data_IF_950394822818
#
_entry.id   IF_950394822818
#
_cell.length_a   1.000
_cell.length_b   1.000
_cell.length_c   1.000
_cell.angle_alpha   90.00
_cell.angle_beta   90.00
_cell.angle_gamma   90.00
#
_symmetry.space_group_name_H-M   'P 1'
#
loop_
_entity.id
_entity.type
_entity.pdbx_description
1 polymer ?
#
# COMPACT_ATOMS: atom_id res chain seq x y z
N UNK A 1 -48.93 37.46 18.51
CA UNK A 1 -47.65 36.96 19.09
C UNK A 1 -48.09 35.97 20.10
N UNK A 2 -49.21 35.03 20.49
CA UNK A 2 -50.00 34.43 21.33
C UNK A 2 -49.47 33.24 21.40
N UNK A 3 -49.06 32.19 20.35
CA UNK A 3 -48.72 30.78 20.18
C UNK A 3 -47.43 30.48 21.01
N UNK A 4 -46.57 31.02 21.08
CA UNK A 4 -45.18 30.71 21.68
C UNK A 4 -45.10 30.18 22.96
N UNK A 5 -45.92 30.76 23.34
CA UNK A 5 -45.86 30.43 25.20
C UNK A 5 -47.02 29.12 25.02
N UNK A 6 -47.42 28.84 24.56
CA UNK A 6 -47.92 26.81 24.55
C UNK A 6 -46.87 26.06 24.22
N UNK A 7 -45.87 26.31 23.84
CA UNK A 7 -44.68 25.52 23.47
C UNK A 7 -43.87 26.03 23.89
N UNK A 8 -43.09 27.25 24.54
CA UNK A 8 -41.84 27.17 25.38
C UNK A 8 -42.16 28.35 26.41
N UNK A 9 -41.52 27.46 27.65
CA UNK A 9 -41.75 28.81 28.82
C UNK A 9 -40.21 29.10 29.10
N UNK A 10 -39.68 29.86 29.39
CA UNK A 10 -38.40 30.80 30.38
C UNK A 10 -38.34 30.36 32.01
N UNK A 11 -37.95 29.70 32.80
CA UNK A 11 -37.75 29.36 33.89
C UNK A 11 -36.61 29.85 34.30
N UNK A 12 -36.15 30.37 35.20
CA UNK A 12 -34.72 30.55 35.78
C UNK A 12 -33.39 30.44 34.82
N UNK A 13 -33.44 31.21 33.95
CA UNK A 13 -32.80 30.88 32.42
C UNK A 13 -32.55 30.01 31.86
N UNK A 14 -33.45 28.86 31.95
CA UNK A 14 -33.41 27.56 31.16
C UNK A 14 -34.60 27.86 30.20
N UNK A 15 -34.73 27.13 28.96
CA UNK A 15 -35.80 27.27 27.98
C UNK A 15 -36.68 25.62 28.52
N UNK A 16 -37.79 25.64 28.76
CA UNK A 16 -38.90 24.55 29.02
C UNK A 16 -39.15 24.43 27.87
N UNK A 17 -39.31 23.19 26.92
CA UNK A 17 -39.68 22.96 25.78
C UNK A 17 -41.44 21.69 26.03
N UNK A 18 -42.15 22.20 25.64
CA UNK A 18 -43.76 21.15 25.81
C UNK A 18 -43.15 20.12 24.94
N UNK A 19 -43.24 18.72 25.34
CA UNK A 19 -43.64 17.37 24.88
C UNK A 19 -43.96 17.51 22.87
N UNK A 20 -45.08 18.47 22.90
CA UNK A 20 -45.06 18.91 21.16
C UNK A 20 -43.99 19.56 20.52
N UNK A 21 -43.36 20.58 21.22
CA UNK A 21 -42.62 21.23 21.03
C UNK A 21 -41.28 20.12 20.69
N UNK A 22 -40.78 19.67 21.20
CA UNK A 22 -39.66 18.70 21.38
C UNK A 22 -39.68 17.73 20.12
N UNK A 23 -41.15 16.42 19.96
CA UNK A 23 -41.37 16.10 19.08
C UNK A 23 -41.25 16.31 17.70
N UNK A 24 -41.27 18.15 17.51
CA UNK A 24 -41.08 18.86 16.35
C UNK A 24 -39.81 18.88 16.03
N UNK A 25 -39.23 19.25 17.00
CA UNK A 25 -37.45 19.93 16.76
C UNK A 25 -36.76 18.68 16.72
N UNK A 26 -36.93 17.35 17.52
CA UNK A 26 -36.09 15.96 16.81
C UNK A 26 -36.67 15.51 15.71
N UNK A 27 -37.80 15.96 14.83
CA UNK A 27 -38.63 15.20 14.28
C UNK A 27 -39.17 13.52 14.57
N UNK A 28 -39.26 13.62 15.62
CA UNK A 28 -39.94 11.88 16.04
C UNK A 28 -41.48 12.37 16.80
N UNK A 29 -42.75 11.08 16.68
CA UNK A 29 -43.90 10.86 17.09
C UNK A 29 -43.49 11.40 18.84
N UNK A 30 -44.24 11.84 19.32
CA UNK A 30 -44.84 12.35 20.69
C UNK A 30 -44.77 10.44 21.81
N UNK A 31 -45.34 9.79 21.09
CA UNK A 31 -44.88 8.31 21.64
C UNK A 31 -43.10 7.99 22.04
N UNK A 32 -42.44 8.35 20.96
CA UNK A 32 -40.82 8.13 20.93
C UNK A 32 -40.35 9.30 22.19
N UNK A 33 -40.87 10.29 22.43
CA UNK A 33 -40.52 11.33 23.56
C UNK A 33 -40.74 10.97 24.99
N UNK A 34 -42.37 10.09 24.85
CA UNK A 34 -42.57 9.37 26.46
C UNK A 34 -41.76 7.80 26.40
N UNK A 35 -41.29 7.61 25.67
CA UNK A 35 -40.19 6.56 25.80
C UNK A 35 -38.85 6.99 26.30
N UNK A 36 -38.42 8.38 25.60
CA UNK A 36 -37.18 9.04 26.20
C UNK A 36 -37.23 9.05 27.84
N UNK A 37 -38.37 9.99 28.05
CA UNK A 37 -38.91 10.43 29.12
C UNK A 37 -38.67 9.24 29.96
N UNK A 38 -38.92 7.47 30.30
CA UNK A 38 -38.70 6.56 30.47
C UNK A 38 -37.13 5.92 30.75
N UNK A 39 -36.65 6.52 29.53
CA UNK A 39 -34.99 6.44 29.52
C UNK A 39 -33.88 6.93 30.18
N UNK A 40 -34.34 8.33 30.63
CA UNK A 40 -34.12 9.04 31.63
C UNK A 40 -33.78 10.65 31.24
N UNK A 41 -34.87 11.26 30.18
CA UNK A 41 -34.81 12.56 29.41
C UNK A 41 -34.93 13.73 30.63
N UNK A 42 -34.08 14.35 30.94
CA UNK A 42 -34.32 15.83 32.00
C UNK A 42 -35.83 16.09 31.53
N UNK A 43 -36.59 15.59 32.89
CA UNK A 43 -37.96 16.54 32.82
C UNK A 43 -38.14 16.81 34.00
N UNK A 44 -38.77 18.41 33.84
CA UNK A 44 -38.45 19.91 34.94
C UNK A 44 -40.26 19.17 35.40
N UNK A 45 -41.23 19.27 34.79
CA UNK A 45 -42.75 18.75 35.30
C UNK A 45 -43.27 17.98 34.14
N UNK A 46 -44.58 17.43 34.49
CA UNK A 46 -45.75 17.01 33.39
C UNK A 46 -45.49 17.39 32.30
N UNK A 47 -44.90 16.57 31.30
CA UNK A 47 -45.25 17.44 29.88
C UNK A 47 -43.75 18.28 29.33
N UNK A 48 -43.25 19.19 30.08
CA UNK A 48 -42.26 20.02 30.12
C UNK A 48 -41.02 19.33 30.81
N UNK A 49 -39.84 19.78 29.49
CA UNK A 49 -38.28 19.21 29.51
C UNK A 49 -37.90 20.38 29.34
N UNK A 50 -36.45 20.35 29.88
CA UNK A 50 -35.52 21.16 29.72
C UNK A 50 -34.72 20.91 28.16
N UNK A 51 -35.04 22.07 26.96
CA UNK A 51 -34.13 21.65 25.87
C UNK A 51 -32.65 21.49 26.16
N UNK A 52 -32.20 22.44 26.76
CA UNK A 52 -30.49 22.17 26.63
C UNK A 52 -30.63 20.68 27.13
N UNK A 53 -30.87 19.83 27.73
CA UNK A 53 -30.52 18.24 28.75
C UNK A 53 -31.26 17.74 27.61
N UNK A 54 -31.94 17.94 26.85
CA UNK A 54 -33.08 17.56 25.63
C UNK A 54 -31.89 16.71 24.56
N UNK A 55 -30.70 17.78 23.87
CA UNK A 55 -29.92 18.00 23.03
C UNK A 55 -29.18 16.93 23.71
N UNK A 56 -28.51 17.89 24.74
CA UNK A 56 -27.04 16.55 25.12
C UNK A 56 -27.62 14.77 25.37
N UNK A 57 -28.76 14.76 25.89
CA UNK A 57 -28.87 13.44 25.83
C UNK A 57 -29.28 12.42 24.86
N UNK A 58 -29.38 13.44 23.40
CA UNK A 58 -29.55 13.04 22.22
C UNK A 58 -27.88 12.94 21.64
N UNK A 59 -27.36 13.90 21.83
CA UNK A 59 -26.23 14.08 21.33
C UNK A 59 -24.94 12.40 22.80
N UNK A 60 -25.51 12.64 23.17
CA UNK A 60 -25.04 11.46 24.50
C UNK A 60 -25.30 10.22 24.10
N UNK A 61 -26.68 9.80 23.89
CA UNK A 61 -26.95 8.52 22.79
C UNK A 61 -26.35 8.55 21.51
N UNK A 62 -26.30 9.01 20.62
CA UNK A 62 -25.54 9.36 19.63
C UNK A 62 -23.96 9.10 19.78
N UNK A 63 -23.09 9.34 21.18
CA UNK A 63 -21.91 9.04 21.34
C UNK A 63 -21.64 7.28 21.89
N UNK A 64 -22.45 7.31 23.07
CA UNK A 64 -22.57 5.84 23.87
C UNK A 64 -23.30 4.97 22.56
N UNK A 65 -23.95 5.40 21.91
CA UNK A 65 -23.75 3.80 20.81
C UNK A 65 -23.08 4.05 20.08
N UNK A 66 -21.73 3.68 20.23
CA UNK A 66 -20.34 3.95 19.10
C UNK A 66 -21.08 2.79 18.38
N UNK A 67 -20.37 3.35 16.88
CA UNK A 67 -21.32 3.00 15.73
C UNK A 67 -21.88 1.79 15.45
N UNK A 68 -23.35 1.80 15.04
CA UNK A 68 -24.22 0.84 15.26
C UNK A 68 -23.46 -0.47 14.39
N UNK A 69 -23.84 -1.76 15.00
CA UNK A 69 -23.34 -3.14 14.76
C UNK A 69 -23.38 -2.90 12.97
N UNK A 70 -24.55 -2.32 12.38
CA UNK A 70 -24.51 -2.14 10.89
C UNK A 70 -23.23 -1.61 10.08
N UNK A 71 -23.35 -0.72 10.30
CA UNK A 71 -21.71 0.57 10.29
C UNK A 71 -20.81 -0.41 10.47
N UNK A 72 -20.31 -1.26 11.42
CA UNK A 72 -19.26 -1.50 12.04
C UNK A 72 -19.24 -3.18 10.73
N UNK A 73 -20.30 -3.48 10.40
CA UNK A 73 -21.00 -4.29 9.09
C UNK A 73 -20.27 -3.93 8.10
N UNK A 74 -20.52 -2.09 7.72
CA UNK A 74 -20.99 -2.18 6.43
C UNK A 74 -19.03 -1.92 6.01
N UNK A 75 -18.40 -1.16 7.26
CA UNK A 75 -16.85 -0.91 7.43
C UNK A 75 -16.12 -2.00 7.60
N UNK A 76 -16.93 -2.96 7.56
CA UNK A 76 -15.71 -4.52 7.34
C UNK A 76 -15.53 -4.98 6.26
N UNK A 77 -17.29 -4.86 5.32
CA UNK A 77 -17.54 -5.51 4.30
C UNK A 77 -16.90 -4.05 3.17
N UNK A 78 -16.44 -3.30 3.47
CA UNK A 78 -15.37 -1.79 2.17
C UNK A 78 -14.55 -2.22 2.10
N UNK A 79 -13.99 -3.16 3.71
CA UNK A 79 -12.46 -3.05 3.71
C UNK A 79 -12.19 -4.70 2.94
N UNK A 80 -13.15 -5.39 2.92
CA UNK A 80 -12.88 -6.57 2.87
C UNK A 80 -12.89 -6.41 1.13
N UNK A 81 -14.17 -5.76 0.68
CA UNK A 81 -13.94 -5.15 -0.89
C UNK A 81 -12.91 -4.69 -1.16
N UNK A 82 -12.02 -3.53 -0.91
CA UNK A 82 -11.10 -2.72 -1.13
C UNK A 82 -10.00 -4.16 -1.13
N UNK A 83 -9.54 -4.42 0.08
CA UNK A 83 -8.66 -5.64 0.07
C UNK A 83 -8.78 -6.52 -0.67
N UNK A 84 -9.80 -7.40 -1.24
CA UNK A 84 -9.92 -7.74 -2.20
C UNK A 84 -9.49 -7.35 -3.91
N UNK A 85 -10.47 -6.24 -3.81
CA UNK A 85 -9.56 -5.34 -5.32
C UNK A 85 -8.15 -5.32 -5.34
N UNK A 86 -7.39 -5.11 -4.40
CA UNK A 86 -5.96 -4.43 -4.39
C UNK A 86 -5.31 -5.77 -4.29
N UNK A 87 -6.24 -6.92 -3.78
CA UNK A 87 -5.49 -8.11 -4.45
C UNK A 87 -5.43 -8.86 -5.73
N UNK A 88 -6.93 -8.41 -6.28
CA UNK A 88 -7.40 -8.96 -7.65
C UNK A 88 -6.47 -7.64 -8.63
N UNK A 89 -5.84 -6.67 -8.16
CA UNK A 89 -5.08 -5.36 -9.15
C UNK A 89 -3.55 -6.27 -8.73
N UNK A 90 -3.39 -6.65 -7.83
CA UNK A 90 -1.97 -7.47 -7.43
C UNK A 90 -2.30 -8.56 -8.91
N UNK A 91 -3.00 -9.77 -8.61
CA UNK A 91 -3.27 -10.81 -9.61
C UNK A 91 -3.13 -10.35 -11.20
N UNK A 92 -3.63 -9.25 -11.57
CA UNK A 92 -3.86 -8.94 -12.59
C UNK A 92 -2.75 -8.49 -12.93
N UNK A 93 -1.98 -7.34 -12.62
CA UNK A 93 -0.56 -7.06 -12.58
C UNK A 93 0.41 -8.37 -12.79
N UNK A 94 0.26 -9.21 -12.69
CA UNK A 94 1.00 -10.49 -12.21
C UNK A 94 0.72 -11.07 -13.97
N UNK A 95 -0.72 -11.09 -13.97
CA UNK A 95 -1.39 -11.44 -15.27
C UNK A 95 -0.86 -10.91 -16.86
N UNK A 96 -0.65 -10.11 -16.41
CA UNK A 96 -0.56 -9.11 -17.68
C UNK A 96 1.20 -9.38 -18.17
N UNK A 97 1.82 -10.10 -17.85
CA UNK A 97 2.93 -10.93 -18.83
C UNK A 97 4.28 -9.75 -18.43
N UNK A 98 4.25 -9.14 -17.57
CA UNK A 98 5.74 -8.58 -17.50
C UNK A 98 6.42 -9.39 -15.87
N UNK A 99 5.77 -9.75 -15.12
CA UNK A 99 6.82 -10.87 -13.95
C UNK A 99 7.26 -12.22 -14.74
N UNK A 100 8.50 -12.06 -15.33
CA UNK A 100 9.26 -13.07 -15.41
C UNK A 100 9.87 -13.37 -13.48
N UNK A 101 9.56 -14.46 -13.49
CA UNK A 101 10.58 -15.17 -11.75
C UNK A 101 11.94 -14.34 -12.22
N UNK A 102 11.92 -13.64 -10.99
CA UNK A 102 13.07 -12.98 -10.50
C UNK A 102 14.35 -14.25 -10.80
N UNK A 103 13.54 -15.44 -10.34
CA UNK A 103 14.91 -16.77 -10.70
C UNK A 103 15.14 -17.32 -11.47
N UNK A 104 14.05 -17.30 -12.99
CA UNK A 104 13.96 -17.52 -13.91
C UNK A 104 15.19 -16.42 -14.65
N UNK A 105 14.98 -15.38 -14.60
CA UNK A 105 15.84 -14.82 -15.06
C UNK A 105 17.40 -14.88 -15.14
N UNK A 106 17.38 -14.78 -13.69
CA UNK A 106 18.69 -14.93 -12.91
C UNK A 106 19.43 -16.58 -13.57
N UNK A 107 18.88 -17.73 -13.39
CA UNK A 107 18.69 -18.96 -14.17
C UNK A 107 19.40 -18.79 -15.65
N UNK A 108 18.50 -17.99 -16.53
CA UNK A 108 18.67 -17.81 -17.47
C UNK A 108 20.25 -16.93 -18.43
N UNK A 109 20.39 -15.77 -17.18
CA UNK A 109 21.50 -14.62 -17.17
C UNK A 109 22.66 -15.72 -16.67
N UNK A 110 22.65 -16.60 -16.15
CA UNK A 110 23.99 -17.66 -15.44
C UNK A 110 24.16 -18.65 -16.42
N UNK A 111 23.54 -18.99 -17.41
CA UNK A 111 23.42 -19.58 -18.46
C UNK A 111 24.06 -19.12 -19.78
N UNK A 112 23.50 -17.64 -19.66
CA UNK A 112 24.15 -16.92 -21.03
C UNK A 112 25.53 -16.77 -20.73
N UNK A 113 25.93 -16.21 -19.65
CA UNK A 113 27.49 -16.07 -19.24
C UNK A 113 28.04 -17.07 -19.12
N UNK A 114 27.36 -18.52 -18.60
CA UNK A 114 28.32 -19.93 -19.26
C UNK A 114 28.76 -20.09 -20.43
N UNK A 115 27.38 -19.63 -21.12
CA UNK A 115 27.95 -19.70 -22.74
C UNK A 115 29.28 -18.56 -23.16
N UNK A 116 29.20 -17.67 -22.79
CA UNK A 116 30.07 -16.48 -23.14
C UNK A 116 31.15 -16.83 -22.60
N UNK A 117 31.26 -17.32 -21.43
CA UNK A 117 32.56 -17.61 -21.01
C UNK A 117 33.35 -19.05 -21.93
N UNK A 118 32.43 -19.71 -21.65
CA UNK A 118 32.45 -21.17 -22.66
C UNK A 118 33.15 -20.60 -24.09
N UNK A 119 32.38 -19.68 -24.88
CA UNK A 119 33.07 -19.55 -26.24
C UNK A 119 34.10 -18.20 -26.30
N UNK A 120 34.40 -17.71 -25.28
CA UNK A 120 35.52 -16.64 -25.12
C UNK A 120 36.05 -17.83 -25.23
N UNK A 121 36.86 -18.57 -23.66
CA UNK A 121 37.77 -19.69 -23.55
C UNK A 121 38.23 -20.02 -25.07
N UNK A 122 36.98 -20.77 -25.88
CA UNK A 122 37.41 -21.52 -27.28
C UNK A 122 38.20 -20.84 -28.36
N UNK A 123 38.09 -19.11 -28.11
CA UNK A 123 38.85 -18.37 -29.12
C UNK A 123 40.13 -18.66 -29.21
N UNK A 124 41.05 -18.96 -27.72
CA UNK A 124 42.45 -19.05 -28.00
C UNK A 124 42.74 -20.41 -28.64
N UNK A 125 41.80 -21.24 -28.99
CA UNK A 125 42.14 -23.19 -29.71
C UNK A 125 41.77 -22.70 -31.04
N UNK A 126 41.14 -21.85 -30.94
CA UNK A 126 40.06 -21.62 -32.56
C UNK A 126 41.83 -20.93 -33.44
N UNK A 127 41.89 -19.69 -32.71
CA UNK A 127 43.53 -18.68 -33.49
C UNK A 127 44.81 -19.79 -33.24
N UNK A 128 44.92 -20.38 -32.26
CA UNK A 128 46.10 -21.74 -32.35
C UNK A 128 45.64 -22.39 -33.40
N UNK A 129 44.58 -22.76 -33.78
CA UNK A 129 44.44 -24.10 -35.10
C UNK A 129 44.42 -23.18 -36.24
N UNK A 130 44.02 -21.93 -36.33
CA UNK A 130 44.24 -21.35 -37.63
C UNK A 130 45.62 -20.95 -37.82
N UNK A 131 46.08 -20.28 -36.75
CA UNK A 131 47.50 -19.70 -37.48
C UNK A 131 48.54 -21.29 -37.29
N UNK A 132 47.99 -21.78 -35.89
CA UNK A 132 49.54 -23.40 -36.39
C UNK A 132 49.45 -23.64 -37.60
N UNK A 133 48.55 -23.93 -38.96
CA UNK A 133 48.77 -24.42 -40.36
C UNK A 133 49.30 -23.15 -40.74
N UNK A 134 50.00 -21.92 -40.94
CA UNK A 134 50.27 -20.93 -41.25
C UNK A 134 51.92 -20.81 -40.82
N UNK A 135 51.67 -20.23 -39.50
CA UNK A 135 53.35 -19.74 -38.97
C UNK A 135 53.09 -20.92 -37.24
N UNK A 136 53.73 -22.23 -37.36
CA UNK A 136 53.69 -23.18 -36.18
C UNK A 136 54.10 -22.56 -34.82
N UNK A 137 55.30 -21.69 -34.99
CA UNK A 137 56.43 -21.80 -34.46
C UNK A 137 55.79 -19.85 -33.41
N UNK A 138 55.11 -19.53 -33.88
CA UNK A 138 54.36 -18.19 -33.54
C UNK A 138 52.72 -18.61 -33.01
N UNK A 139 52.12 -19.33 -33.27
CA UNK A 139 50.71 -19.92 -32.77
C UNK A 139 50.85 -20.10 -31.11
N UNK A 140 51.65 -20.56 -31.22
CA UNK A 140 51.64 -20.71 -28.87
C UNK A 140 51.38 -19.45 -28.58
N UNK A 141 52.55 -18.17 -28.76
CA UNK A 141 52.98 -17.31 -28.09
C UNK A 141 51.28 -16.65 -28.63
N UNK A 142 51.18 -16.29 -29.80
CA UNK A 142 49.53 -15.89 -30.10
C UNK A 142 48.64 -16.19 -28.89
N UNK A 143 48.37 -17.74 -29.05
CA UNK A 143 47.15 -17.94 -28.04
C UNK A 143 47.47 -17.73 -26.32
N UNK A 144 48.20 -17.61 -26.53
CA UNK A 144 49.12 -17.29 -24.64
C UNK A 144 48.75 -16.18 -24.72
N UNK A 145 49.10 -15.11 -25.15
CA UNK A 145 48.87 -13.44 -25.46
C UNK A 145 47.00 -13.12 -25.33
N UNK A 146 46.58 -13.99 -26.37
CA UNK A 146 44.90 -14.01 -26.51
C UNK A 146 44.12 -14.44 -24.80
N UNK A 147 44.77 -15.64 -24.55
CA UNK A 147 44.41 -16.38 -23.32
C UNK A 147 44.33 -15.53 -22.26
N UNK A 148 45.91 -14.63 -22.21
CA UNK A 148 45.77 -13.84 -20.94
C UNK A 148 44.33 -12.77 -21.26
N UNK A 149 44.49 -12.34 -22.59
CA UNK A 149 43.71 -10.85 -22.67
C UNK A 149 42.51 -11.64 -22.53
N UNK A 150 41.90 -12.42 -22.55
CA UNK A 150 40.51 -12.74 -22.06
C UNK A 150 39.91 -13.41 -20.97
N UNK A 151 41.42 -13.74 -20.34
CA UNK A 151 41.00 -14.15 -18.98
C UNK A 151 41.40 -12.55 -18.05
N UNK A 152 41.81 -11.86 -18.47
CA UNK A 152 41.66 -10.59 -17.83
C UNK A 152 40.43 -9.72 -17.99
N UNK A 153 39.95 -9.79 -19.34
CA UNK A 153 38.21 -9.07 -19.43
C UNK A 153 37.58 -10.03 -18.52
N UNK A 154 37.46 -11.21 -18.74
CA UNK A 154 36.54 -11.97 -17.41
C UNK A 154 37.04 -11.70 -16.28
N UNK A 155 38.17 -11.56 -15.85
CA UNK A 155 38.12 -11.10 -14.31
C UNK A 155 37.33 -10.26 -13.95
N UNK A 156 37.67 -9.10 -14.73
CA UNK A 156 36.95 -7.79 -14.85
C UNK A 156 35.73 -7.51 -14.81
N UNK A 157 35.01 -8.30 -15.70
CA UNK A 157 33.58 -8.87 -15.44
C UNK A 157 33.25 -9.14 -14.28
N UNK A 158 33.73 -10.13 -13.70
CA UNK A 158 33.82 -10.75 -12.24
C UNK A 158 33.97 -9.82 -11.02
N UNK A 159 34.66 -9.27 -10.74
CA UNK A 159 35.03 -7.72 -9.97
C UNK A 159 34.01 -6.49 -10.27
N UNK A 160 33.57 -6.00 -11.60
CA UNK A 160 32.34 -5.24 -11.43
C UNK A 160 33.22 -4.14 -11.83
N UNK A 161 34.68 -3.96 -12.02
CA UNK A 161 35.38 -2.94 -12.18
C UNK A 161 35.57 -1.74 -13.39
N UNK A 162 35.09 -1.17 -13.78
CA UNK A 162 34.86 0.08 -15.23
C UNK A 162 36.76 0.18 -15.39
N UNK A 163 37.17 -0.30 -16.56
CA UNK A 163 38.51 0.39 -16.97
C UNK A 163 38.03 2.08 -17.30
N UNK A 164 39.21 2.87 -16.80
CA UNK A 164 38.60 4.06 -16.87
C UNK A 164 40.31 4.17 -18.35
N UNK A 165 39.86 5.33 -19.35
CA UNK A 165 41.24 5.62 -20.22
C UNK A 165 42.39 5.35 -19.92
N UNK A 166 42.80 5.32 -18.31
CA UNK A 166 43.73 5.60 -18.48
C UNK A 166 44.86 4.27 -18.20
N UNK A 167 44.22 3.09 -18.04
CA UNK A 167 44.80 2.02 -17.47
C UNK A 167 45.08 1.69 -15.50
N UNK A 168 44.50 3.01 -15.24
CA UNK A 168 44.60 2.83 -13.75
C UNK A 168 43.35 2.27 -13.32
N UNK A 169 43.07 1.19 -11.57
CA UNK A 169 41.79 0.79 -11.56
C UNK A 169 41.38 2.09 -10.36
N UNK A 170 40.27 1.65 -10.43
CA UNK A 170 39.33 2.79 -9.45
C UNK A 170 38.64 1.40 -9.08
N UNK A 171 38.74 0.90 -7.43
CA UNK A 171 37.79 0.14 -6.45
C UNK A 171 36.11 0.69 -6.62
N UNK A 172 35.43 0.06 -7.42
CA UNK A 172 33.93 0.74 -6.50
C UNK A 172 33.64 0.36 -5.42
N UNK A 173 33.07 1.71 -4.39
CA UNK A 173 32.61 1.13 -3.26
C UNK A 173 31.24 0.98 -2.64
N UNK A 174 31.46 -0.04 -2.00
CA UNK A 174 30.38 -1.01 -1.60
C UNK A 174 29.93 0.62 -0.85
N UNK A 175 28.22 0.59 -1.06
CA UNK A 175 27.40 1.14 -0.64
C UNK A 175 26.84 0.29 0.65
#
# INVERSE_FOLDING_TARGET
MEDMNKFFRMNEGRILASTQAIARLFAVDKKTVAVWAKKGLPRVTTGWYDLQGCLEFKNIKNSEHGESLEQQKLKADLRYREARADNEELKQKAAIGEYIAVAEIEERLKETFAQVKTTLLAIGQKTMADIYNQYPEVAFDVKHTVECEIERGLAQLATGAKQTASGRYSKAKSK
#
